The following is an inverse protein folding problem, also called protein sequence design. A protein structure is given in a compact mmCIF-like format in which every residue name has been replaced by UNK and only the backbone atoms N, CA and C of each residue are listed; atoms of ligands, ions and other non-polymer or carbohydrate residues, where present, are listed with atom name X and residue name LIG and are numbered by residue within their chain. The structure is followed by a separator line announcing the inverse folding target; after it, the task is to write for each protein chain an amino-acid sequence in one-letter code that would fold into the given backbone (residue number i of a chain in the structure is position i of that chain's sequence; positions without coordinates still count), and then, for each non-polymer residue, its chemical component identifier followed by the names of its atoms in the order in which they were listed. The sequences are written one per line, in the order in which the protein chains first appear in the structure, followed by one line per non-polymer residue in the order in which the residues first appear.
data_IF_911929149223
#
_entry.id   IF_911929149223
#
_cell.length_a   1.000
_cell.length_b   1.000
_cell.length_c   1.000
_cell.angle_alpha   90.00
_cell.angle_beta   90.00
_cell.angle_gamma   90.00
#
_symmetry.space_group_name_H-M   'P 1'
#
loop_
_entity.id
_entity.type
_entity.pdbx_description
1 polymer ?
#
# COMPACT_ATOMS: atom_id res chain seq x y z
N UNK A 1 -0.16 10.88 8.95
CA UNK A 1 0.69 10.48 8.00
C UNK A 1 0.77 11.63 7.13
N UNK A 2 2.12 11.64 7.03
CA UNK A 2 2.78 12.49 5.96
C UNK A 2 3.57 11.60 5.65
N UNK A 3 3.91 11.83 3.53
CA UNK A 3 5.00 11.54 2.51
C UNK A 3 5.22 12.99 2.26
N UNK A 4 6.47 12.77 1.61
CA UNK A 4 7.18 13.75 1.27
C UNK A 4 7.98 13.59 -0.31
N UNK A 5 7.91 14.61 -1.06
CA UNK A 5 8.66 14.29 -2.18
C UNK A 5 9.21 15.95 -2.65
N UNK A 6 10.88 15.83 -2.17
CA UNK A 6 11.43 17.36 -2.06
C UNK A 6 11.52 17.17 -3.92
N UNK A 7 11.68 16.90 -4.84
CA UNK A 7 11.57 17.04 -6.29
C UNK A 7 10.24 16.04 -6.65
N UNK A 8 9.30 16.41 -6.83
CA UNK A 8 8.29 15.40 -7.59
C UNK A 8 7.90 15.65 -9.28
N UNK A 9 8.75 14.68 -10.07
CA UNK A 9 8.10 14.64 -11.02
C UNK A 9 7.11 14.35 -12.09
N UNK A 10 6.11 14.91 -12.66
CA UNK A 10 4.55 14.43 -12.36
C UNK A 10 4.97 13.57 -13.56
N UNK A 11 3.98 12.59 -13.35
CA UNK A 11 4.25 11.22 -14.49
C UNK A 11 3.24 11.81 -15.59
N UNK A 12 2.30 13.05 -15.36
CA UNK A 12 1.52 13.36 -16.34
C UNK A 12 2.83 14.53 -17.35
N UNK A 13 2.85 14.72 -18.51
CA UNK A 13 3.98 14.95 -19.34
C UNK A 13 3.51 16.90 -19.06
N UNK A 14 2.58 17.15 -19.34
CA UNK A 14 1.93 18.70 -18.94
C UNK A 14 2.34 18.96 -17.69
N UNK A 15 2.29 18.77 -16.68
CA UNK A 15 2.53 19.14 -14.96
C UNK A 15 4.12 19.33 -14.64
N UNK A 16 4.93 18.66 -15.36
CA UNK A 16 6.21 19.45 -15.36
C UNK A 16 6.62 19.29 -13.79
N UNK A 17 7.88 19.67 -13.12
CA UNK A 17 8.57 19.04 -11.83
C UNK A 17 7.89 20.09 -10.43
N UNK A 18 7.68 19.75 -9.42
CA UNK A 18 7.21 20.23 -8.56
C UNK A 18 8.11 19.98 -7.27
N UNK A 19 8.15 21.23 -6.27
CA UNK A 19 9.32 21.21 -5.34
C UNK A 19 8.36 21.23 -4.08
N UNK A 20 8.88 20.25 -3.10
CA UNK A 20 7.77 19.81 -1.88
C UNK A 20 6.82 19.91 -1.75
N UNK A 21 6.45 18.43 -2.80
CA UNK A 21 5.41 17.69 -2.52
C UNK A 21 4.76 17.07 -1.35
N UNK A 22 3.52 17.18 -0.95
CA UNK A 22 3.17 16.49 0.44
C UNK A 22 2.26 15.78 0.10
N UNK A 23 2.29 14.35 0.94
CA UNK A 23 0.63 13.74 0.27
C UNK A 23 0.58 13.48 2.01
N UNK A 24 -1.31 13.86 2.16
CA UNK A 24 -1.34 13.43 3.96
C UNK A 24 -2.67 12.97 3.97
N UNK A 25 -2.94 12.08 5.32
CA UNK A 25 -4.39 11.45 5.18
C UNK A 25 -4.94 13.08 5.56
N UNK A 26 -6.19 13.12 5.15
CA UNK A 26 -7.41 14.20 5.26
C UNK A 26 -8.46 13.34 5.89
N UNK A 27 -8.85 12.32 5.73
CA UNK A 27 -9.77 11.84 6.15
C UNK A 27 -9.54 10.22 6.42
N UNK A 28 -10.44 9.35 7.68
CA UNK A 28 -10.77 8.28 8.07
C UNK A 28 -12.51 8.42 7.89
N UNK A 29 -12.58 7.20 7.17
CA UNK A 29 -14.22 6.73 7.44
C UNK A 29 -14.52 5.66 7.42
N UNK A 30 -15.29 5.29 9.17
CA UNK A 30 -15.90 3.95 9.05
C UNK A 30 -16.81 4.02 9.23
N UNK A 31 -17.39 3.06 8.91
CA UNK A 31 -18.89 2.49 8.62
C UNK A 31 -19.15 1.51 10.12
N UNK A 32 -20.31 1.81 10.65
CA UNK A 32 -20.83 1.56 12.13
C UNK A 32 -21.36 0.12 12.21
N UNK A 33 -21.33 -0.53 10.87
CA UNK A 33 -21.21 -1.81 10.93
C UNK A 33 -20.29 -2.74 10.79
N UNK A 34 -18.77 -2.16 10.88
CA UNK A 34 -18.16 -2.81 10.98
C UNK A 34 -17.05 -3.39 9.54
N UNK A 35 -17.75 -3.46 8.53
CA UNK A 35 -17.26 -3.57 7.50
C UNK A 35 -16.72 -3.00 6.45
N UNK A 36 -16.70 -1.65 6.30
CA UNK A 36 -15.85 -1.09 5.75
C UNK A 36 -14.98 0.41 6.40
N UNK A 37 -13.87 0.29 5.93
CA UNK A 37 -12.75 1.30 6.64
C UNK A 37 -12.40 1.52 5.07
N UNK A 38 -12.15 2.94 4.88
CA UNK A 38 -10.89 3.93 4.25
C UNK A 38 -10.37 5.09 4.55
N UNK A 39 -9.30 5.32 4.06
CA UNK A 39 -8.30 6.46 4.33
C UNK A 39 -8.41 7.30 2.97
N UNK A 40 -8.66 8.85 2.84
CA UNK A 40 -8.70 9.86 2.20
C UNK A 40 -7.17 9.90 2.12
N UNK A 41 -6.52 10.37 0.96
CA UNK A 41 -5.33 10.78 1.12
C UNK A 41 -5.20 12.14 -0.25
N UNK A 42 -4.77 13.13 0.44
CA UNK A 42 -4.46 14.56 -0.60
C UNK A 42 -3.29 14.46 -0.80
N UNK A 43 -2.96 14.67 -2.12
CA UNK A 43 -1.31 15.37 -2.73
C UNK A 43 -1.17 16.99 -2.72
N UNK A 44 -0.33 17.47 -2.23
CA UNK A 44 -0.51 18.85 -2.13
C UNK A 44 0.94 19.54 -2.46
N UNK A 45 1.10 20.99 -3.03
CA UNK A 45 2.34 21.27 -3.34
C UNK A 45 2.14 22.72 -2.89
N UNK A 46 2.98 23.54 -1.91
CA UNK A 46 3.40 24.97 -1.48
C UNK A 46 3.28 26.20 -2.35
N UNK A 47 2.37 26.71 -2.95
CA UNK A 47 2.96 27.68 -4.04
C UNK A 47 2.78 28.79 -3.25
N UNK A 48 3.60 30.14 -3.46
CA UNK A 48 3.35 31.45 -2.82
C UNK A 48 2.66 31.57 -1.45
N UNK A 49 2.82 30.40 -0.64
CA UNK A 49 2.52 30.36 0.48
C UNK A 49 1.04 29.62 0.33
N UNK A 50 0.02 29.14 -0.47
CA UNK A 50 -0.92 28.44 -0.77
C UNK A 50 -0.32 26.90 -0.55
N UNK A 51 -1.40 25.95 -0.01
CA UNK A 51 -1.36 24.54 -0.43
C UNK A 51 -2.18 24.80 -1.59
N UNK A 52 -1.76 24.09 -2.82
CA UNK A 52 -2.57 23.88 -3.66
C UNK A 52 -2.75 21.83 -3.85
N UNK A 53 -3.69 21.90 -4.65
CA UNK A 53 -4.24 20.61 -4.75
C UNK A 53 -3.97 19.58 -5.42
N UNK A 54 -2.96 18.69 -5.65
CA UNK A 54 -2.60 18.04 -7.18
C UNK A 54 -3.37 16.69 -7.21
N UNK A 55 -3.59 15.94 -6.58
CA UNK A 55 -4.82 14.69 -6.58
C UNK A 55 -5.15 14.64 -5.59
N UNK A 56 -6.29 13.73 -5.33
CA UNK A 56 -6.96 12.86 -4.54
C UNK A 56 -7.12 11.47 -4.56
N UNK A 57 -7.05 10.74 -3.60
CA UNK A 57 -7.42 9.15 -3.84
C UNK A 57 -7.61 8.94 -2.57
N UNK A 58 -9.06 7.57 -2.61
CA UNK A 58 -9.60 7.29 -1.35
C UNK A 58 -9.29 5.87 -1.55
N UNK A 59 -8.50 5.24 -0.48
CA UNK A 59 -8.47 3.63 0.12
C UNK A 59 -9.07 2.95 0.58
N UNK A 60 -9.86 2.41 0.39
CA UNK A 60 -10.92 1.70 0.74
C UNK A 60 -11.27 0.13 0.81
N UNK A 61 -11.28 -0.20 1.98
CA UNK A 61 -11.44 -1.72 2.28
C UNK A 61 -12.92 -2.32 2.97
N UNK A 62 -13.30 -2.84 2.66
CA UNK A 62 -14.39 -3.60 2.41
C UNK A 62 -14.22 -5.11 3.33
N UNK A 63 -15.16 -5.76 4.54
CA UNK A 63 -15.06 -7.05 4.38
C UNK A 63 -13.87 -7.52 5.68
N UNK A 64 -14.60 -7.86 6.43
CA UNK A 64 -14.28 -8.88 7.52
C UNK A 64 -13.43 -10.03 7.03
N UNK A 65 -12.34 -10.67 7.88
CA UNK A 65 -11.71 -12.00 7.65
C UNK A 65 -12.58 -13.09 6.99
N UNK A 66 -12.04 -13.72 6.19
CA UNK A 66 -13.62 -14.53 5.70
C UNK A 66 -15.33 -14.15 5.24
N UNK A 67 -15.18 -13.02 4.67
CA UNK A 67 -16.72 -12.48 4.18
C UNK A 67 -16.21 -13.01 2.81
N UNK A 68 -17.23 -13.40 2.21
CA UNK A 68 -17.50 -13.40 0.85
C UNK A 68 -16.94 -12.15 -0.10
N UNK A 69 -17.37 -10.79 0.52
CA UNK A 69 -17.63 -9.73 -0.34
C UNK A 69 -16.25 -9.11 0.43
N UNK A 70 -14.95 -9.39 0.49
CA UNK A 70 -14.02 -8.94 0.74
C UNK A 70 -12.74 -8.13 0.10
N UNK A 71 -12.73 -6.72 -0.08
CA UNK A 71 -11.21 -6.66 -0.46
C UNK A 71 -10.08 -7.06 -0.11
N UNK A 72 -9.77 -8.05 0.83
CA UNK A 72 -9.02 -9.13 0.93
C UNK A 72 -7.69 -9.11 -0.46
N UNK A 73 -6.46 -8.16 -0.43
CA UNK A 73 -5.57 -8.19 -1.71
C UNK A 73 -4.85 -9.17 -0.78
N UNK A 74 -4.45 -10.22 -1.13
CA UNK A 74 -3.38 -11.42 -0.61
C UNK A 74 -1.88 -10.89 -1.10
N UNK A 75 -1.32 -10.61 -0.58
CA UNK A 75 0.32 -10.02 -1.15
C UNK A 75 1.00 -11.33 -1.38
N UNK A 76 1.27 -11.57 -2.89
CA UNK A 76 1.53 -12.56 -3.80
C UNK A 76 3.37 -12.24 -4.08
N UNK A 77 3.78 -13.43 -4.06
CA UNK A 77 5.50 -13.34 -4.43
C UNK A 77 5.51 -14.28 -5.37
N UNK A 78 6.86 -13.83 -6.28
CA UNK A 78 7.25 -14.79 -7.28
C UNK A 78 8.32 -15.47 -6.54
N UNK A 79 7.85 -17.00 -6.58
CA UNK A 79 9.36 -17.54 -6.23
C UNK A 79 10.27 -18.58 -6.98
N UNK A 80 11.54 -19.38 -7.09
CA UNK A 80 11.76 -20.08 -7.85
C UNK A 80 10.35 -21.55 -7.68
N UNK A 81 10.29 -22.24 -8.46
CA UNK A 81 9.49 -23.23 -8.78
C UNK A 81 10.30 -24.65 -8.36
N UNK A 82 9.87 -25.15 -7.11
CA UNK A 82 10.42 -26.44 -6.72
C UNK A 82 10.15 -27.59 -7.85
N UNK A 83 9.23 -27.71 -8.41
CA UNK A 83 8.86 -28.59 -9.66
C UNK A 83 9.55 -28.08 -10.67
N UNK A 84 10.68 -27.48 -10.69
CA UNK A 84 10.84 -26.96 -12.09
C UNK A 84 11.91 -27.98 -13.06
N UNK A 85 12.76 -28.76 -12.13
CA UNK A 85 13.44 -29.82 -12.43
C UNK A 85 12.90 -31.22 -12.44
N UNK A 86 11.53 -31.27 -12.25
CA UNK A 86 10.74 -32.74 -12.32
C UNK A 86 10.03 -32.60 -13.78
N UNK A 87 10.04 -33.67 -14.32
CA UNK A 87 9.65 -34.04 -15.72
C UNK A 87 8.27 -33.72 -16.26
N UNK A 88 7.70 -32.21 -15.45
CA UNK A 88 6.41 -32.10 -15.97
C UNK A 88 6.48 -31.03 -17.07
N UNK A 89 6.53 -31.69 -18.20
CA UNK A 89 6.17 -30.70 -19.16
C UNK A 89 5.72 -29.45 -19.14
N UNK A 90 5.79 -28.39 -19.32
CA UNK A 90 5.45 -27.04 -19.39
C UNK A 90 5.79 -26.27 -17.80
N UNK A 91 6.74 -26.67 -16.70
CA UNK A 91 6.73 -26.27 -15.85
C UNK A 91 7.06 -25.15 -15.80
N UNK A 92 6.99 -23.51 -15.12
CA UNK A 92 7.67 -22.21 -15.21
C UNK A 92 8.70 -22.48 -14.49
N UNK A 93 9.44 -21.53 -14.68
CA UNK A 93 10.84 -21.67 -13.72
C UNK A 93 10.64 -21.25 -12.68
N UNK A 94 9.59 -19.81 -12.24
CA UNK A 94 9.02 -19.11 -11.20
C UNK A 94 7.61 -19.41 -10.80
N UNK A 95 6.96 -19.48 -9.92
CA UNK A 95 5.50 -19.70 -9.54
C UNK A 95 5.02 -18.72 -8.86
N UNK A 96 3.74 -17.79 -8.27
CA UNK A 96 3.34 -16.76 -7.99
C UNK A 96 2.52 -17.61 -6.82
N UNK A 97 3.01 -16.93 -5.52
CA UNK A 97 2.10 -18.21 -4.25
C UNK A 97 1.91 -16.84 -3.19
N UNK A 98 1.09 -17.15 -2.36
CA UNK A 98 0.54 -16.44 -1.51
C UNK A 98 1.52 -15.77 -0.50
N UNK A 99 1.83 -15.10 -0.09
CA UNK A 99 3.13 -14.56 0.85
C UNK A 99 2.50 -15.42 2.59
N UNK A 100 1.76 -15.10 2.52
CA UNK A 100 1.38 -15.90 4.26
C UNK A 100 1.12 -17.12 4.67
N UNK A 101 0.87 -17.67 2.98
CA UNK A 101 0.43 -19.17 2.88
C UNK A 101 2.01 -19.49 2.96
N UNK A 102 3.08 -19.28 2.16
CA UNK A 102 4.51 -20.03 2.03
C UNK A 102 4.87 -19.38 3.40
N UNK A 103 5.02 -17.84 4.29
CA UNK A 103 5.76 -18.03 6.01
C UNK A 103 4.94 -19.13 6.37
N UNK A 104 3.35 -19.72 6.68
CA UNK A 104 2.91 -20.51 7.19
C UNK A 104 3.54 -21.86 6.95
N UNK A 105 3.54 -22.58 5.84
CA UNK A 105 4.33 -23.33 5.64
C UNK A 105 5.44 -23.63 5.69
N UNK A 106 6.29 -23.31 5.55
CA UNK A 106 8.14 -21.90 5.73
C UNK A 106 8.46 -21.90 6.97
N UNK A 107 7.06 -22.20 7.85
CA UNK A 107 8.01 -21.53 9.67
C UNK A 107 8.11 -20.11 10.01
N UNK A 108 7.80 -19.61 8.81
CA UNK A 108 7.92 -17.48 8.99
C UNK A 108 9.03 -17.29 8.34
N UNK A 109 9.92 -18.17 7.84
CA UNK A 109 10.82 -18.34 6.77
C UNK A 109 10.84 -17.16 5.25
N UNK A 110 10.86 -16.20 5.05
CA UNK A 110 11.31 -15.78 3.65
C UNK A 110 12.11 -16.36 2.33
N UNK A 111 11.13 -16.70 1.64
CA UNK A 111 12.25 -17.31 0.32
C UNK A 111 13.39 -16.35 0.27
N UNK A 112 14.69 -17.05 -0.27
CA UNK A 112 15.65 -16.59 -0.72
C UNK A 112 15.97 -16.08 -1.71
N UNK A 113 14.95 -16.17 -2.43
CA UNK A 113 15.26 -15.15 -3.97
C UNK A 113 13.46 -15.14 -4.14
N UNK A 114 13.05 -14.28 -4.27
CA UNK A 114 11.66 -13.74 -4.26
C UNK A 114 11.66 -12.30 -4.59
N UNK A 115 10.67 -11.75 -5.85
CA UNK A 115 10.12 -10.76 -6.27
C UNK A 115 8.61 -10.92 -5.49
N UNK A 116 8.75 -9.24 -5.63
CA UNK A 116 6.57 -9.31 -5.16
C UNK A 116 6.22 -9.00 -6.14
N UNK A 117 4.77 -9.79 -6.65
CA UNK A 117 3.80 -9.82 -7.92
C UNK A 117 3.22 -8.52 -7.23
N UNK A 118 2.58 -8.79 -6.34
CA UNK A 118 1.11 -7.76 -6.03
C UNK A 118 1.16 -7.24 -4.72
N UNK A 119 0.97 -6.40 -4.28
CA UNK A 119 0.89 -5.63 -2.85
C UNK A 119 -0.29 -6.05 -2.25
N UNK A 120 -1.19 -6.97 -1.45
CA UNK A 120 -1.69 -6.71 -1.09
C UNK A 120 -2.55 -6.88 0.44
N UNK A 121 -2.92 -6.36 0.98
CA UNK A 121 -2.90 -6.38 2.50
C UNK A 121 -4.15 -7.17 3.00
N UNK A 122 -4.31 -8.28 4.23
CA UNK A 122 -5.17 -8.67 4.83
C UNK A 122 -6.42 -7.97 5.60
N UNK A 123 -7.34 -7.50 4.94
CA UNK A 123 -8.25 -7.42 6.04
C UNK A 123 -8.48 -5.83 6.38
N UNK A 124 -9.96 -4.83 6.14
CA UNK A 124 -9.79 -3.64 6.69
C UNK A 124 -9.53 -4.29 8.03
N UNK A 125 -10.32 -5.20 8.95
CA UNK A 125 -9.68 -5.20 10.55
C UNK A 125 -8.30 -5.29 10.56
N UNK A 126 -7.46 -5.90 9.73
CA UNK A 126 -5.97 -5.40 10.00
C UNK A 126 -5.37 -4.36 9.60
N UNK A 127 -5.96 -3.72 8.50
CA UNK A 127 -5.23 -2.64 7.66
C UNK A 127 -5.69 -1.04 9.20
N UNK A 128 -6.98 -1.55 10.03
CA UNK A 128 -7.26 -0.53 11.00
C UNK A 128 -6.38 -0.71 12.06
N UNK A 129 -5.71 -2.02 12.21
CA UNK A 129 -4.88 -1.92 13.41
C UNK A 129 -3.77 -1.04 12.82
N UNK A 130 -3.41 -1.00 12.01
CA UNK A 130 -1.99 -0.81 11.31
C UNK A 130 -1.77 0.86 11.37
N UNK A 131 -2.98 1.14 10.94
CA UNK A 131 -3.26 3.07 10.91
C UNK A 131 -3.39 3.54 12.77
N UNK A 132 -2.43 3.57 13.24
CA UNK A 132 -2.64 3.92 14.82
C UNK A 132 -2.52 5.37 14.88
N UNK A 133 -3.54 6.12 15.43
CA UNK A 133 -4.01 7.75 15.85
C UNK A 133 -5.63 7.93 15.33
N UNK A 134 -5.93 9.18 14.62
CA UNK A 134 -6.77 9.53 14.40
C UNK A 134 -7.80 10.05 15.50
N UNK A 135 -7.58 10.14 16.78
CA UNK A 135 -7.90 10.25 17.86
C UNK A 135 -8.27 11.29 18.12
N UNK A 136 -8.81 11.74 18.90
CA UNK A 136 -8.66 13.00 19.58
C UNK A 136 -7.51 13.74 20.48
N UNK A 137 -6.96 12.67 20.92
CA UNK A 137 -5.87 13.14 21.67
C UNK A 137 -4.26 12.85 20.77
N UNK A 138 -4.24 12.43 19.31
CA UNK A 138 -3.48 11.67 18.68
C UNK A 138 -4.02 11.95 17.05
N UNK A 139 -4.18 13.07 16.61
CA UNK A 139 -5.20 13.38 15.38
C UNK A 139 -4.37 13.03 14.04
N UNK A 140 -2.77 12.67 14.06
CA UNK A 140 -2.63 12.09 13.21
C UNK A 140 -2.29 10.68 13.35
N UNK A 141 -2.73 10.38 11.68
CA UNK A 141 -2.65 8.93 11.13
C UNK A 141 -1.16 8.15 11.51
N UNK A 142 -0.27 7.29 11.80
CA UNK A 142 0.72 6.48 12.09
C UNK A 142 0.90 5.47 11.28
N UNK A 143 1.76 4.52 10.47
CA UNK A 143 2.59 3.00 10.36
C UNK A 143 3.59 3.13 11.08
N UNK A 144 3.32 2.10 12.51
CA UNK A 144 4.20 1.60 12.77
C UNK A 144 5.10 0.17 11.67
N UNK A 145 4.19 -0.20 11.65
CA UNK A 145 5.18 -1.83 10.70
C UNK A 145 5.21 -1.41 9.14
N UNK A 146 6.40 -1.87 9.21
CA UNK A 146 7.45 -1.21 7.93
C UNK A 146 6.75 -2.33 6.75
N UNK A 147 6.28 -3.01 6.88
CA UNK A 147 5.48 -3.74 5.40
C UNK A 147 4.61 -3.07 5.14
N UNK A 148 3.73 -2.40 6.06
CA UNK A 148 2.23 -1.80 5.94
C UNK A 148 3.06 -0.31 5.19
N UNK A 149 3.78 0.30 5.58
CA UNK A 149 4.64 1.05 5.16
C UNK A 149 4.85 1.17 3.57
N UNK A 150 5.39 0.01 3.07
CA UNK A 150 5.98 -0.54 2.04
C UNK A 150 4.93 -0.67 0.82
N UNK A 151 3.63 -1.43 1.72
CA UNK A 151 2.83 -1.75 0.92
C UNK A 151 1.88 -0.59 0.81
N UNK A 152 1.27 0.38 1.33
CA UNK A 152 1.45 1.92 1.45
C UNK A 152 1.27 2.59 0.47
N UNK A 153 2.80 2.55 0.27
CA UNK A 153 3.73 2.97 -1.05
C UNK A 153 3.52 2.49 -2.52
N UNK A 154 3.49 1.15 -2.54
CA UNK A 154 2.90 0.44 -3.31
C UNK A 154 1.66 0.42 -3.89
N UNK A 155 0.54 0.45 -2.89
CA UNK A 155 -0.70 0.64 -3.47
C UNK A 155 -1.34 1.56 -4.12
N UNK A 156 -0.75 2.84 -3.37
CA UNK A 156 -1.60 3.59 -3.42
C UNK A 156 -0.86 4.66 -5.04
N UNK A 157 -2.02 4.67 -6.03
CA UNK A 157 -1.56 5.45 -7.17
C UNK A 157 -1.85 6.67 -7.29
N UNK A 158 -1.54 7.70 -7.57
CA UNK A 158 -1.69 9.11 -7.76
C UNK A 158 -0.82 9.85 -8.67
N UNK A 159 -1.76 10.36 -9.91
CA UNK A 159 -1.41 10.70 -11.17
C UNK A 159 -0.73 9.76 -12.42
N UNK A 160 -1.43 8.09 -11.93
CA UNK A 160 -0.97 7.47 -13.03
C UNK A 160 0.17 6.29 -11.87
N UNK A 161 0.75 6.60 -11.36
CA UNK A 161 2.00 6.31 -10.52
C UNK A 161 1.93 5.54 -8.92
N UNK A 162 2.69 4.66 -8.68
CA UNK A 162 2.28 3.99 -7.44
C UNK A 162 3.67 5.44 -6.85
N UNK A 163 3.49 5.94 -5.89
CA UNK A 163 3.49 6.88 -5.12
C UNK A 163 4.79 6.43 -4.25
N UNK A 164 5.25 5.35 -4.34
CA UNK A 164 6.43 5.26 -3.82
C UNK A 164 8.00 4.91 -4.30
N UNK A 165 7.27 5.53 -5.35
CA UNK A 165 8.38 5.63 -6.56
C UNK A 165 9.01 7.01 -6.41
N UNK A 166 8.37 8.21 -5.93
CA UNK A 166 9.13 9.42 -5.94
C UNK A 166 8.67 10.01 -3.82
N UNK A 167 7.97 9.19 -3.37
CA UNK A 167 7.67 9.43 -1.98
C UNK A 167 8.11 8.75 -0.74
N UNK A 168 8.43 9.36 -0.08
CA UNK A 168 8.95 8.74 1.45
C UNK A 168 8.08 9.33 2.20
N UNK A 169 8.19 8.96 3.77
CA UNK A 169 7.76 8.99 4.52
C UNK A 169 8.44 10.12 5.48
N UNK A 170 7.60 11.16 5.75
CA UNK A 170 8.68 12.35 7.06
C UNK A 170 8.37 11.65 8.27
N UNK A 171 9.56 11.52 8.74
CA UNK A 171 9.82 11.42 10.06
C UNK A 171 8.98 12.68 11.10
#
# INVERSE_FOLDING_TARGET
MKLIATIYNSPIPTEGIFNNVEINDVQLIINSNGNYFSVKFDMTVEKNGNKVLLDTVTLGFEGNEGDEVSSNRTTTISILNPDFNTEIEESKERIVVALFDYLTANGGVLPTDFFFVDYGYPTGQKAKATFIGGELNSPKLFLEDPFAREWLLNTIVMKGEKIGVQFQFSE
#
